data_IF_471577689985
#
_entry.id   IF_471577689985
#
_cell.length_a   1.000
_cell.length_b   1.000
_cell.length_c   1.000
_cell.angle_alpha   90.00
_cell.angle_beta   90.00
_cell.angle_gamma   90.00
#
_symmetry.space_group_name_H-M   'P 1'
#
loop_
_entity.id
_entity.type
_entity.pdbx_description
1 polymer ?
#
# COMPACT_ATOMS: atom_id res chain seq x y z
N UNK A 1 14.28 15.55 -17.78
CA UNK A 1 15.18 14.31 -17.09
C UNK A 1 14.30 13.44 -16.22
N UNK A 2 13.62 13.54 -15.39
CA UNK A 2 13.34 12.14 -14.23
C UNK A 2 11.96 11.11 -14.96
N UNK A 3 10.95 12.77 -15.44
CA UNK A 3 9.85 12.29 -16.34
C UNK A 3 10.14 11.60 -17.29
N UNK A 4 11.14 12.41 -18.54
CA UNK A 4 12.06 11.72 -19.58
C UNK A 4 12.56 10.39 -19.91
N UNK A 5 13.17 9.99 -18.36
CA UNK A 5 13.19 8.43 -18.34
C UNK A 5 12.15 7.84 -18.06
N UNK A 6 10.94 8.02 -17.44
CA UNK A 6 10.21 7.43 -16.86
C UNK A 6 8.93 7.09 -18.51
N UNK A 7 8.88 8.29 -19.43
CA UNK A 7 7.86 8.16 -20.28
C UNK A 7 9.30 7.33 -21.72
N UNK A 8 10.34 6.99 -21.42
CA UNK A 8 11.38 6.06 -22.39
C UNK A 8 11.01 7.19 -23.18
N UNK A 9 11.68 8.67 -23.35
CA UNK A 9 12.14 9.23 -24.28
C UNK A 9 12.93 9.83 -24.29
N UNK A 10 13.76 10.28 -25.94
CA UNK A 10 14.89 10.06 -25.74
C UNK A 10 15.18 11.55 -27.64
N UNK A 11 16.25 12.08 -27.47
CA UNK A 11 16.23 12.71 -28.21
C UNK A 11 15.60 14.37 -28.66
N UNK A 12 14.98 14.17 -29.95
CA UNK A 12 13.95 15.07 -30.28
C UNK A 12 12.75 14.81 -29.80
N UNK A 13 12.38 13.82 -28.94
CA UNK A 13 11.26 13.57 -28.20
C UNK A 13 10.98 14.30 -27.10
N UNK A 14 11.72 14.61 -26.66
CA UNK A 14 12.01 15.55 -25.09
C UNK A 14 11.15 16.98 -25.32
N UNK A 15 10.86 17.44 -26.71
CA UNK A 15 9.92 18.65 -26.55
C UNK A 15 8.62 18.81 -26.20
N UNK A 16 7.88 17.77 -25.46
CA UNK A 16 6.69 17.72 -24.82
C UNK A 16 6.55 18.99 -24.16
N UNK A 17 4.81 19.93 -24.45
CA UNK A 17 4.67 20.66 -23.70
C UNK A 17 3.61 20.11 -22.49
N UNK A 18 4.18 20.64 -21.19
CA UNK A 18 3.22 20.66 -20.28
C UNK A 18 1.70 21.96 -20.50
N UNK A 19 0.46 20.69 -19.51
CA UNK A 19 -0.64 21.77 -19.39
C UNK A 19 -0.26 22.80 -17.99
N UNK A 20 0.12 24.20 -18.33
CA UNK A 20 0.46 25.26 -17.14
C UNK A 20 -0.68 25.05 -16.09
N UNK A 21 -1.72 24.11 -15.91
CA UNK A 21 -2.87 24.05 -14.51
C UNK A 21 -2.89 22.50 -14.36
N UNK A 22 -2.75 22.60 -13.02
CA UNK A 22 -3.13 21.04 -12.34
C UNK A 22 -4.80 20.48 -12.55
N UNK A 23 -5.48 19.78 -13.00
CA UNK A 23 -6.77 19.26 -12.92
C UNK A 23 -7.36 19.39 -11.60
N UNK A 24 -8.26 20.01 -11.76
CA UNK A 24 -9.05 20.35 -10.83
C UNK A 24 -10.23 19.49 -9.72
N UNK A 25 -9.89 19.16 -8.65
CA UNK A 25 -10.17 17.84 -7.51
C UNK A 25 -11.96 18.21 -7.90
N UNK A 26 -12.91 16.52 -8.35
CA UNK A 26 -14.10 16.30 -8.46
C UNK A 26 -14.66 16.91 -7.04
N UNK A 27 -15.61 17.54 -7.65
CA UNK A 27 -16.87 18.12 -6.42
C UNK A 27 -17.26 16.86 -5.25
N UNK A 28 -17.75 15.51 -6.11
CA UNK A 28 -18.14 14.86 -5.71
C UNK A 28 -17.06 13.45 -4.80
N UNK A 29 -17.22 13.61 -3.88
CA UNK A 29 -16.13 11.95 -3.41
C UNK A 29 -16.59 11.15 -3.99
N UNK A 30 -15.12 10.31 -4.10
CA UNK A 30 -15.69 8.70 -4.54
C UNK A 30 -15.77 7.76 -3.47
N UNK A 31 -16.84 6.48 -4.14
CA UNK A 31 -16.96 5.88 -3.14
C UNK A 31 -15.90 4.81 -3.06
N UNK A 32 -15.32 4.80 -1.65
CA UNK A 32 -14.11 4.27 -1.31
C UNK A 32 -14.40 2.88 -0.17
N UNK A 33 -15.55 2.34 -0.13
CA UNK A 33 -16.31 1.50 0.92
C UNK A 33 -15.09 0.18 0.87
N UNK A 34 -14.88 -0.30 -0.66
CA UNK A 34 -14.57 -1.68 -0.92
C UNK A 34 -13.24 -1.71 -1.89
N UNK A 35 -12.28 -0.37 -1.07
CA UNK A 35 -10.66 -0.79 -0.90
C UNK A 35 -9.83 -1.65 -1.12
N UNK A 36 -10.32 -1.99 0.48
CA UNK A 36 -9.29 -3.18 0.65
C UNK A 36 -9.60 -4.51 0.43
N UNK A 37 -10.67 -4.88 0.09
CA UNK A 37 -11.08 -5.84 -1.07
C UNK A 37 -10.71 -5.99 -2.53
N UNK A 38 -10.90 -4.98 -2.98
CA UNK A 38 -9.90 -4.64 -4.39
C UNK A 38 -8.94 -4.52 -4.35
N UNK A 39 -7.89 -3.94 -3.54
CA UNK A 39 -6.74 -4.10 -3.33
C UNK A 39 -5.65 -5.66 -2.88
N UNK A 40 -6.59 -6.50 -2.64
CA UNK A 40 -6.52 -7.65 -1.82
C UNK A 40 -6.77 -8.91 -3.32
N UNK A 41 -7.67 -8.75 -4.12
CA UNK A 41 -8.17 -9.09 -5.04
C UNK A 41 -6.93 -9.01 -6.06
N UNK A 42 -6.75 -7.43 -6.67
CA UNK A 42 -5.73 -7.31 -7.24
C UNK A 42 -4.26 -7.28 -7.50
N UNK A 43 -3.99 -8.03 -6.02
CA UNK A 43 -2.53 -7.70 -5.74
C UNK A 43 -2.10 -8.74 -6.59
N UNK A 44 -0.61 -8.10 -7.19
CA UNK A 44 0.20 -8.93 -7.89
C UNK A 44 0.87 -9.96 -6.69
N UNK A 45 1.11 -8.95 -5.72
CA UNK A 45 2.65 -9.48 -4.85
C UNK A 45 1.58 -10.77 -3.94
N UNK A 46 0.60 -10.60 -4.09
CA UNK A 46 0.02 -12.16 -3.27
C UNK A 46 0.04 -13.29 -4.15
N UNK A 47 -0.27 -12.84 -5.75
CA UNK A 47 -0.47 -14.24 -6.96
C UNK A 47 0.71 -14.45 -6.67
N UNK A 48 1.71 -13.92 -6.82
CA UNK A 48 3.03 -14.76 -6.81
C UNK A 48 3.74 -15.10 -5.67
N UNK A 49 3.35 -15.10 -4.58
CA UNK A 49 3.48 -15.69 -3.17
C UNK A 49 2.97 -16.67 -3.44
N UNK A 50 1.33 -16.90 -3.43
CA UNK A 50 0.91 -18.22 -3.78
C UNK A 50 0.80 -19.06 -4.85
N UNK A 51 1.75 -18.44 -5.95
CA UNK A 51 2.41 -19.33 -7.36
C UNK A 51 3.32 -20.01 -7.14
N UNK A 52 4.17 -19.11 -5.47
CA UNK A 52 5.80 -20.14 -5.41
C UNK A 52 5.54 -21.44 -4.04
N UNK A 53 4.51 -20.98 -3.82
CA UNK A 53 3.87 -21.81 -3.09
C UNK A 53 3.36 -23.23 -3.84
N UNK A 54 2.41 -22.86 -4.16
CA UNK A 54 2.19 -24.24 -5.28
C UNK A 54 3.05 -24.77 -5.57
N UNK A 55 4.30 -24.10 -6.52
CA UNK A 55 5.54 -24.29 -7.04
C UNK A 55 6.55 -25.54 -6.11
N UNK A 56 6.49 -24.48 -4.71
CA UNK A 56 7.16 -25.78 -3.27
C UNK A 56 6.75 -26.32 -3.21
N UNK A 57 5.49 -26.81 -3.19
CA UNK A 57 3.91 -28.05 -2.46
C UNK A 57 4.50 -28.91 -3.96
N UNK A 58 4.43 -28.29 -5.20
CA UNK A 58 4.41 -29.69 -6.70
C UNK A 58 5.90 -29.60 -5.90
N UNK A 59 6.81 -29.54 -5.87
CA UNK A 59 7.93 -30.05 -6.06
C UNK A 59 8.70 -30.90 -4.28
N UNK A 60 8.06 -30.64 -3.48
CA UNK A 60 7.55 -31.75 -2.28
C UNK A 60 6.53 -32.47 -2.02
N UNK A 61 5.96 -32.72 -3.17
CA UNK A 61 4.94 -34.05 -3.27
C UNK A 61 3.77 -33.65 -2.64
N UNK A 62 3.67 -32.27 -1.82
CA UNK A 62 2.43 -32.27 -1.03
C UNK A 62 1.15 -31.57 -1.94
N UNK A 63 0.45 -32.23 -1.26
CA UNK A 63 -0.98 -31.98 -2.01
C UNK A 63 -1.57 -30.70 -1.73
N UNK A 64 -2.51 -29.68 -2.89
CA UNK A 64 -2.99 -28.92 -2.96
C UNK A 64 -3.56 -28.65 -2.01
N UNK A 65 -4.56 -29.40 -1.47
CA UNK A 65 -5.57 -29.93 -0.42
C UNK A 65 -4.99 -28.77 1.09
N UNK A 66 -3.32 -29.37 1.16
CA UNK A 66 -2.77 -28.97 2.41
C UNK A 66 -2.71 -27.38 2.37
N UNK A 67 -2.61 -26.78 1.55
CA UNK A 67 -2.17 -25.35 1.25
C UNK A 67 -3.13 -24.32 2.10
N UNK A 68 -4.37 -25.10 1.86
CA UNK A 68 -5.44 -24.26 2.42
C UNK A 68 -5.28 -23.60 3.97
N UNK A 69 -4.91 -24.77 4.91
CA UNK A 69 -4.64 -24.33 6.53
C UNK A 69 -3.53 -25.59 6.46
N UNK A 70 -1.89 -24.97 6.08
CA UNK A 70 -0.97 -26.01 6.38
C UNK A 70 -0.69 -26.08 8.09
N UNK A 71 -1.40 -25.52 8.87
CA UNK A 71 -1.22 -25.67 10.55
C UNK A 71 -2.04 -26.52 10.99
N UNK A 72 -3.37 -27.00 10.02
CA UNK A 72 -4.27 -27.96 10.53
C UNK A 72 -3.94 -29.32 10.19
N UNK A 73 -2.78 -29.10 9.04
CA UNK A 73 -2.34 -30.53 7.83
C UNK A 73 -1.29 -31.22 8.82
N UNK A 74 -1.19 -30.26 10.55
CA UNK A 74 0.28 -30.54 11.68
C UNK A 74 -0.98 -31.64 12.62
N UNK A 75 -0.85 -33.08 11.73
CA UNK A 75 -1.37 -33.72 12.78
C UNK A 75 -2.34 -35.07 12.23
N UNK A 76 -2.72 -36.32 13.05
CA UNK A 76 -1.68 -37.26 13.37
C UNK A 76 -1.48 -37.97 13.14
N UNK A 77 -0.03 -38.54 13.64
CA UNK A 77 0.27 -40.71 12.95
C UNK A 77 -0.17 -41.23 13.78
N UNK A 78 -1.20 -41.75 12.64
CA UNK A 78 -1.67 -43.29 13.49
C UNK A 78 -1.14 -44.89 12.22
N UNK A 79 -0.53 -45.24 12.85
CA UNK A 79 -0.13 -46.58 12.11
C UNK A 79 -0.86 -47.94 12.61
N UNK A 80 -1.41 -48.50 11.59
CA UNK A 80 -2.63 -49.79 12.09
C UNK A 80 -1.68 -50.88 12.43
N UNK A 81 -1.63 -51.57 13.38
CA UNK A 81 -0.83 -52.73 13.75
C UNK A 81 -2.17 -53.81 13.51
N UNK A 82 -1.37 -54.59 12.41
CA UNK A 82 -1.68 -55.73 11.71
C UNK A 82 -0.96 -56.70 13.05
N UNK A 83 -2.13 -56.93 13.61
CA UNK A 83 -1.90 -58.11 15.22
C UNK A 83 -1.37 -59.47 15.02
N UNK A 84 -0.50 -59.69 16.06
CA UNK A 84 -0.54 -61.12 16.11
C UNK A 84 -0.17 -61.23 17.76
N UNK A 85 -0.99 -62.13 18.64
CA UNK A 85 -1.10 -62.28 19.98
C UNK A 85 0.33 -63.26 20.37
N UNK A 86 1.23 -62.71 21.41
CA UNK A 86 1.65 -63.63 21.96
C UNK A 86 1.91 -62.84 23.60
N UNK A 87 1.61 -64.01 24.22
CA UNK A 87 1.45 -63.97 25.86
C UNK A 87 3.08 -63.99 26.53
N UNK A 88 3.36 -63.20 26.73
CA UNK A 88 4.58 -63.72 27.89
C UNK A 88 5.60 -62.08 28.13
N UNK A 89 5.77 -61.76 29.32
CA UNK A 89 6.50 -60.72 29.93
C UNK A 89 7.97 -60.11 29.38
N UNK A 90 7.83 -60.03 27.87
CA UNK A 90 9.04 -59.44 27.51
C UNK A 90 8.47 -57.76 26.83
N UNK A 91 9.09 -56.80 27.68
CA UNK A 91 9.26 -55.28 27.11
C UNK A 91 9.89 -55.16 26.17
N UNK A 92 9.62 -55.89 24.46
CA UNK A 92 10.35 -55.68 23.88
C UNK A 92 10.16 -54.15 23.03
N UNK A 93 10.55 -53.01 23.62
CA UNK A 93 10.22 -51.57 22.96
C UNK A 93 11.15 -51.44 21.63
N UNK A 94 10.39 -52.39 20.49
CA UNK A 94 11.12 -51.28 19.22
C UNK A 94 11.59 -49.58 19.15
N UNK A 95 12.34 -50.04 19.13
CA UNK A 95 13.45 -48.60 18.95
C UNK A 95 13.19 -48.24 17.36
N UNK A 96 12.88 -47.70 16.29
CA UNK A 96 12.78 -48.09 15.13
C UNK A 96 13.94 -47.41 14.75
N UNK A 97 15.08 -48.35 14.33
CA UNK A 97 15.86 -48.34 13.75
C UNK A 97 16.48 -47.78 12.80
N UNK A 98 15.11 -46.67 12.18
CA UNK A 98 15.73 -46.30 10.71
C UNK A 98 14.67 -44.84 10.60
N UNK A 99 15.42 -43.45 9.82
CA UNK A 99 14.96 -42.36 10.23
C UNK A 99 14.45 -42.80 8.67
N UNK A 100 13.14 -43.04 8.30
CA UNK A 100 12.19 -43.21 7.13
C UNK A 100 11.83 -41.82 6.44
N UNK A 101 12.51 -40.90 6.36
CA UNK A 101 11.96 -39.61 5.45
C UNK A 101 11.30 -39.02 6.18
N UNK A 102 10.87 -38.87 7.84
CA UNK A 102 10.01 -37.76 8.72
C UNK A 102 10.78 -36.52 8.84
N UNK A 103 12.23 -36.37 9.18
CA UNK A 103 13.16 -35.28 9.24
C UNK A 103 12.77 -34.37 7.92
N UNK A 104 13.11 -35.27 6.32
CA UNK A 104 12.66 -34.40 4.97
C UNK A 104 11.06 -34.07 5.26
N UNK A 105 10.35 -34.85 5.13
CA UNK A 105 8.54 -34.34 5.48
C UNK A 105 8.08 -32.85 6.56
N UNK A 106 9.20 -33.28 7.76
CA UNK A 106 8.79 -32.34 8.57
C UNK A 106 9.86 -31.02 8.45
N UNK A 107 10.75 -31.21 7.55
CA UNK A 107 11.29 -29.80 6.52
C UNK A 107 10.13 -29.30 5.62
N UNK A 108 9.89 -30.10 4.89
CA UNK A 108 9.35 -29.93 3.66
C UNK A 108 7.88 -29.36 4.03
N UNK A 109 7.45 -29.30 5.51
CA UNK A 109 6.00 -28.72 6.36
C UNK A 109 6.71 -27.54 6.57
N UNK A 110 7.63 -27.52 7.55
CA UNK A 110 8.27 -26.48 7.77
C UNK A 110 8.44 -25.02 6.74
N UNK A 111 8.75 -25.64 5.87
CA UNK A 111 8.87 -24.40 4.44
C UNK A 111 7.78 -23.92 3.69
N UNK A 112 6.59 -24.75 3.76
CA UNK A 112 5.35 -24.37 3.43
C UNK A 112 4.46 -23.19 4.43
N UNK A 113 4.69 -24.00 6.12
CA UNK A 113 4.12 -22.91 6.76
C UNK A 113 4.75 -21.72 6.99
N UNK A 114 5.97 -21.65 6.95
CA UNK A 114 7.03 -20.32 6.30
C UNK A 114 6.46 -19.47 5.00
N UNK A 115 6.18 -19.77 4.21
CA UNK A 115 5.71 -19.48 3.06
C UNK A 115 4.05 -19.18 3.16
N UNK A 116 3.54 -19.69 3.82
CA UNK A 116 2.13 -19.37 4.28
C UNK A 116 2.39 -18.10 5.48
N UNK A 117 2.71 -18.00 6.13
CA UNK A 117 3.27 -16.90 7.18
C UNK A 117 3.46 -15.97 6.47
N UNK A 118 4.51 -15.78 5.42
CA UNK A 118 4.51 -14.44 4.66
C UNK A 118 3.90 -14.09 3.66
N UNK A 119 3.09 -14.98 3.04
CA UNK A 119 1.80 -14.59 2.32
C UNK A 119 0.47 -14.03 3.04
N UNK A 120 -0.09 -14.53 4.45
CA UNK A 120 -0.39 -13.94 5.44
C UNK A 120 0.17 -12.44 6.08
N UNK A 121 1.28 -12.49 6.56
CA UNK A 121 1.65 -11.24 6.77
C UNK A 121 1.85 -10.26 5.18
N UNK A 122 2.10 -10.29 4.21
CA UNK A 122 1.82 -9.86 3.26
C UNK A 122 0.47 -9.18 2.94
N UNK A 123 -0.45 -9.96 3.11
CA UNK A 123 -1.70 -9.91 3.03
C UNK A 123 -2.44 -8.99 4.47
N UNK A 124 -2.07 -8.86 5.61
CA UNK A 124 -1.97 -7.93 6.40
C UNK A 124 -2.18 -6.50 6.03
N UNK A 125 -0.38 -6.46 5.65
CA UNK A 125 0.19 -5.51 5.17
C UNK A 125 -0.48 -4.12 3.83
N UNK A 126 -1.11 -5.11 2.67
CA UNK A 126 -2.11 -4.55 1.70
C UNK A 126 -3.10 -3.52 2.37
N UNK A 127 -4.29 -4.56 3.01
CA UNK A 127 -5.16 -4.22 3.73
C UNK A 127 -4.28 -2.86 4.64
N UNK A 128 -3.50 -2.97 5.74
CA UNK A 128 -3.41 -1.83 6.42
C UNK A 128 -2.58 -0.96 5.52
N UNK A 129 -2.40 -0.65 4.49
CA UNK A 129 -1.57 -0.12 3.34
C UNK A 129 -3.18 0.61 2.49
N UNK A 130 -3.96 -0.25 2.02
CA UNK A 130 -5.29 0.47 1.82
C UNK A 130 -5.94 1.39 2.62
N UNK A 131 -5.87 0.97 3.28
CA UNK A 131 -6.66 1.76 4.76
C UNK A 131 -6.27 3.13 4.89
N UNK A 132 -4.73 2.96 4.76
CA UNK A 132 -3.49 4.00 5.05
C UNK A 132 -4.14 5.24 3.94
N UNK A 133 -4.09 4.15 2.63
CA UNK A 133 -4.38 5.11 1.30
C UNK A 133 -5.72 5.72 1.23
N UNK A 134 -6.65 4.96 1.90
CA UNK A 134 -7.93 5.55 1.39
C UNK A 134 -8.38 6.51 2.76
N UNK A 135 -7.80 6.88 3.85
CA UNK A 135 -7.51 7.80 4.85
C UNK A 135 -7.13 8.76 4.80
N UNK A 136 -5.79 8.61 4.10
CA UNK A 136 -4.77 9.71 3.56
C UNK A 136 -5.64 10.59 2.43
N UNK A 137 -6.14 9.72 1.60
CA UNK A 137 -7.39 10.57 0.51
C UNK A 137 -8.24 11.73 0.70
N UNK A 138 -8.78 10.82 1.55
CA UNK A 138 -10.23 11.51 2.29
C UNK A 138 -9.54 12.96 3.07
N UNK A 139 -8.89 12.81 3.59
CA UNK A 139 -7.68 13.53 4.28
C UNK A 139 -7.60 14.65 3.03
N UNK A 140 -6.89 14.31 2.31
CA UNK A 140 -6.06 15.21 0.88
C UNK A 140 -7.21 16.11 0.52
N UNK A 141 -8.40 15.49 0.41
CA UNK A 141 -9.86 16.39 -0.44
C UNK A 141 -10.14 17.18 0.41
N UNK A 142 -10.18 16.92 1.97
CA UNK A 142 -11.49 18.28 2.51
C UNK A 142 -10.19 18.94 2.87
N UNK A 143 -8.83 18.87 3.16
CA UNK A 143 -8.11 19.79 3.11
C UNK A 143 -8.02 20.72 1.96
N UNK A 144 -8.05 20.19 0.72
CA UNK A 144 -7.73 20.61 -0.65
C UNK A 144 -9.37 21.63 -1.05
N UNK A 145 -10.75 20.94 -0.43
CA UNK A 145 -11.47 21.78 -0.08
C UNK A 145 -12.01 22.86 0.73
N UNK A 146 -11.36 22.72 2.07
CA UNK A 146 -11.02 23.58 3.02
C UNK A 146 -10.31 25.09 2.27
N UNK A 147 -9.11 24.61 1.75
CA UNK A 147 -8.38 26.14 1.24
C UNK A 147 -9.41 26.29 0.45
N UNK A 148 -9.56 25.59 -0.80
CA UNK A 148 -10.09 26.65 -2.05
C UNK A 148 -11.88 27.05 -1.84
N UNK A 149 -12.55 26.76 -0.47
CA UNK A 149 -13.78 27.24 -0.13
C UNK A 149 -13.83 28.08 1.09
N UNK A 150 -12.94 28.36 2.15
CA UNK A 150 -12.40 28.97 3.36
C UNK A 150 -11.41 30.28 3.21
N UNK A 151 -9.78 29.35 3.04
CA UNK A 151 -8.87 30.24 3.19
C UNK A 151 -8.53 30.90 2.29
N UNK A 152 -9.00 30.63 0.76
CA UNK A 152 -8.70 31.02 0.13
C UNK A 152 -9.28 32.89 -0.27
N UNK A 153 -11.08 32.65 -0.64
CA UNK A 153 -11.69 33.43 -0.41
C UNK A 153 -11.63 34.42 0.93
N UNK A 154 -11.19 34.13 2.06
CA UNK A 154 -11.10 34.96 3.60
C UNK A 154 -9.66 35.33 3.26
N UNK A 155 -8.90 35.16 2.36
CA UNK A 155 -7.62 35.96 2.20
C UNK A 155 -7.44 36.90 1.67
N UNK A 156 -7.99 36.61 0.53
CA UNK A 156 -8.48 37.80 -0.79
C UNK A 156 -9.31 39.39 0.33
N UNK A 157 -10.03 38.56 1.09
CA UNK A 157 -11.28 39.81 1.69
C UNK A 157 -10.15 39.96 2.67
N UNK A 158 -9.66 40.03 3.45
CA UNK A 158 -8.70 40.58 4.39
C UNK A 158 -7.73 41.31 3.64
N UNK A 159 -7.46 41.05 2.47
CA UNK A 159 -6.24 41.65 1.63
C UNK A 159 -6.89 43.17 0.57
N UNK A 160 -8.50 42.78 0.33
CA UNK A 160 -9.46 43.88 -0.16
C UNK A 160 -9.41 44.72 0.89
N UNK A 161 -10.28 44.42 2.21
CA UNK A 161 -10.14 45.73 3.17
C UNK A 161 -8.89 45.99 3.82
N UNK A 162 -7.64 45.64 3.47
CA UNK A 162 -6.67 46.18 3.99
C UNK A 162 -6.35 47.18 2.88
N UNK A 163 -6.69 46.94 1.48
CA UNK A 163 -6.59 47.71 0.51
C UNK A 163 -7.48 49.30 0.91
N UNK A 164 -8.28 48.77 1.23
CA UNK A 164 -8.88 49.89 1.44
C UNK A 164 -9.11 51.08 2.64
N UNK A 165 -8.14 49.92 3.44
CA UNK A 165 -7.53 50.87 4.79
C UNK A 165 -6.58 51.80 4.40
N UNK A 166 -6.18 51.36 3.10
CA UNK A 166 -4.32 51.92 3.07
C UNK A 166 -5.08 53.36 2.52
N UNK A 167 -6.22 52.69 1.55
CA UNK A 167 -6.57 54.10 0.80
C UNK A 167 -7.01 55.41 1.66
N UNK A 168 -7.44 54.92 2.56
CA UNK A 168 -8.37 55.71 3.43
C UNK A 168 -6.84 56.33 4.41
N UNK A 169 -5.43 56.27 4.03
CA UNK A 169 -4.86 56.39 5.11
C UNK A 169 -4.32 56.03 6.63
N UNK A 170 -5.35 54.88 6.75
CA UNK A 170 -5.57 54.52 8.32
C UNK A 170 -4.11 53.19 7.96
N UNK A 171 -3.39 52.76 7.08
CA UNK A 171 -2.73 51.85 7.23
C UNK A 171 -1.65 52.20 6.42
N UNK A 172 -0.26 52.05 7.07
CA UNK A 172 1.08 51.68 5.91
C UNK A 172 0.77 50.86 4.57
N UNK A 173 1.74 51.00 3.63
CA UNK A 173 1.89 50.28 2.59
C UNK A 173 2.56 49.28 3.35
N UNK A 174 3.26 49.17 4.00
CA UNK A 174 4.44 47.86 4.26
C UNK A 174 3.13 47.02 5.06
N UNK A 175 2.02 47.51 5.64
CA UNK A 175 0.97 46.30 6.08
C UNK A 175 0.20 45.79 4.74
N UNK A 176 0.23 46.84 4.16
CA UNK A 176 -0.85 46.11 2.73
C UNK A 176 0.14 45.07 2.03
N UNK A 177 1.60 45.32 1.67
CA UNK A 177 2.74 44.26 0.87
C UNK A 177 2.58 42.94 2.10
N UNK A 178 2.65 42.75 3.18
CA UNK A 178 2.65 41.73 4.05
C UNK A 178 1.56 41.07 3.87
N UNK A 179 0.13 41.48 3.88
CA UNK A 179 -1.32 41.17 3.61
C UNK A 179 -0.77 40.61 2.26
N UNK A 180 -0.59 41.09 1.42
CA UNK A 180 -0.71 40.38 -0.08
C UNK A 180 0.41 39.14 -0.19
N UNK A 181 1.60 39.04 0.40
CA UNK A 181 2.29 38.23 0.58
C UNK A 181 1.94 36.83 1.59
N UNK A 182 0.66 37.06 2.63
CA UNK A 182 0.36 36.20 3.00
C UNK A 182 -0.82 35.90 2.42
N UNK A 183 -1.44 35.99 1.36
CA UNK A 183 -2.58 36.01 0.38
C UNK A 183 -2.35 34.88 -0.63
N UNK A 184 -0.94 35.37 -0.96
CA UNK A 184 0.37 34.80 -2.25
C UNK A 184 0.34 33.27 -1.27
N UNK A 185 1.43 33.45 0.04
CA UNK A 185 1.16 31.84 0.54
C UNK A 185 0.24 31.41 0.89
N UNK A 186 -0.60 32.13 1.09
CA UNK A 186 -1.92 30.83 1.31
C UNK A 186 -2.79 29.95 -0.39
N UNK A 187 -2.14 30.95 -1.33
CA UNK A 187 -3.03 30.77 -2.77
C UNK A 187 -1.69 29.06 -3.19
N UNK A 188 -0.18 29.31 -2.70
CA UNK A 188 0.36 28.53 -2.93
C UNK A 188 0.49 27.38 -2.09
N UNK A 189 -0.19 27.35 -0.81
CA UNK A 189 -0.33 26.33 -0.01
C UNK A 189 -1.58 25.84 -0.38
N UNK A 190 -2.36 26.17 -1.50
CA UNK A 190 -3.66 25.45 -1.94
C UNK A 190 -3.11 24.37 -2.89
N UNK A 191 -2.53 24.83 -3.78
CA UNK A 191 -1.60 24.17 -5.28
C UNK A 191 -1.23 22.88 -4.56
N UNK A 192 -0.50 23.01 -3.50
CA UNK A 192 -0.04 21.97 -2.43
C UNK A 192 -0.69 21.41 -2.53
N UNK A 193 -1.57 21.90 -1.57
CA UNK A 193 -3.00 20.73 -1.14
C UNK A 193 -3.76 19.66 -2.32
N UNK A 194 -4.18 21.04 -3.33
CA UNK A 194 -4.28 20.25 -4.68
C UNK A 194 -3.45 19.08 -5.18
N UNK A 195 -1.92 19.48 -5.61
CA UNK A 195 -1.00 18.57 -6.10
C UNK A 195 -0.62 16.72 -5.01
N UNK A 196 -0.76 17.43 -3.51
CA UNK A 196 -0.83 16.27 -2.72
C UNK A 196 -1.70 15.17 -2.92
N UNK A 197 -3.60 15.65 -3.04
CA UNK A 197 -4.54 14.78 -3.18
C UNK A 197 -4.36 14.24 -4.57
N UNK A 198 -3.64 14.46 -5.74
CA UNK A 198 -3.80 13.82 -6.89
C UNK A 198 -2.49 13.00 -6.45
N UNK A 199 -1.57 13.43 -6.25
CA UNK A 199 -0.34 12.37 -5.55
C UNK A 199 -0.88 10.78 -5.00
N UNK A 200 -1.58 11.20 -3.91
CA UNK A 200 -2.41 10.31 -2.82
C UNK A 200 -3.55 9.50 -4.00
N UNK A 201 -4.00 10.37 -4.29
CA UNK A 201 -5.27 9.65 -5.94
C UNK A 201 -3.74 8.59 -6.76
N UNK A 202 -3.07 9.06 -7.11
CA UNK A 202 -2.40 7.63 -8.45
C UNK A 202 -1.89 6.79 -6.94
N UNK A 203 -1.47 6.94 -6.26
CA UNK A 203 -0.64 5.88 -4.91
C UNK A 203 -1.92 4.87 -4.97
N UNK A 204 -3.61 5.20 -4.62
CA UNK A 204 -4.69 4.42 -4.37
C UNK A 204 -4.69 3.71 -5.94
N UNK A 205 -4.79 4.53 -7.06
CA UNK A 205 -4.79 3.76 -8.48
C UNK A 205 -3.99 2.67 -8.22
N UNK A 206 -2.45 2.81 -8.40
CA UNK A 206 -1.52 2.07 -8.11
C UNK A 206 -1.52 0.32 -7.34
N UNK A 207 -1.86 0.48 -6.10
CA UNK A 207 -2.78 -0.04 -5.43
C UNK A 207 -3.54 -1.01 -5.72
N UNK A 208 -4.79 -0.29 -6.47
CA UNK A 208 -5.82 -0.91 -6.99
C UNK A 208 -5.76 -1.52 -8.09
N UNK A 209 -4.75 -1.28 -9.05
CA UNK A 209 -3.95 -2.00 -9.98
C UNK A 209 -2.94 -3.33 -9.83
N UNK A 210 -2.66 -3.43 -8.16
CA UNK A 210 -1.97 -4.97 -7.94
C UNK A 210 -0.87 -4.33 -7.73
N UNK A 211 -0.23 -2.94 -7.74
CA UNK A 211 1.48 -3.05 -7.10
C UNK A 211 1.24 -1.70 -5.84
N UNK A 212 1.57 -2.70 -4.53
CA UNK A 212 2.08 -1.96 -3.37
C UNK A 212 2.93 -0.82 -3.68
N UNK A 213 3.04 0.69 -3.58
CA UNK A 213 4.20 1.64 -3.81
C UNK A 213 5.27 1.77 -2.61
N UNK A 214 6.17 0.84 -2.51
CA UNK A 214 7.06 0.51 -1.59
C UNK A 214 7.91 2.12 -1.34
N UNK A 215 7.75 2.30 -0.17
CA UNK A 215 7.69 3.79 0.61
C UNK A 215 9.54 4.30 0.49
N UNK A 216 10.02 3.29 0.18
CA UNK A 216 11.62 3.79 0.28
C UNK A 216 11.88 4.31 -1.58
N UNK A 217 10.73 4.66 -2.64
CA UNK A 217 11.02 5.18 -3.98
C UNK A 217 11.21 6.99 -3.73
N UNK A 218 10.87 6.83 -2.85
CA UNK A 218 10.62 8.67 -2.96
C UNK A 218 11.95 9.09 -1.48
N UNK A 219 11.92 9.09 -0.63
CA UNK A 219 13.22 9.18 0.48
C UNK A 219 14.39 8.96 -0.40
N UNK A 220 14.67 8.10 -0.86
CA UNK A 220 16.27 7.82 -1.84
C UNK A 220 16.69 9.24 -2.81
N UNK A 221 15.31 10.14 -3.17
CA UNK A 221 15.58 10.79 -4.27
C UNK A 221 15.64 12.42 -3.37
N UNK A 222 16.05 12.63 -2.34
CA UNK A 222 16.50 13.34 -1.54
C UNK A 222 17.29 14.03 -0.32
N UNK A 223 18.58 12.95 -0.94
CA UNK A 223 19.83 13.19 -0.13
C UNK A 223 20.82 13.25 -1.47
#
# INVERSE_FOLDING_TARGET
EKLNVLMGLWGNQIDWKFSSQLPAIPLIEENLDHVENCAIASSIDLQLSYKDMEATAARLGIDRFSLVFPQISAGPSSERDEGVWYVGPAFALAIPFFDFGQANAAAAQAEIVRQWNHYTALAVEIRSSARSVRFNLLNSYRQSQYFKQVIIPLAEQITCYTTLQYNAMQLGVFTLLMTKQIEINKKIHAVEAQRDYWIIKTELETLLNGHMMQKNGLERTMR
#
